data_IF_551314379825
#
_entry.id   IF_551314379825
#
_cell.length_a   1.000
_cell.length_b   1.000
_cell.length_c   1.000
_cell.angle_alpha   90.00
_cell.angle_beta   90.00
_cell.angle_gamma   90.00
#
_symmetry.space_group_name_H-M   'P 1'
#
loop_
_entity.id
_entity.type
_entity.pdbx_description
1 polymer ?
#
# COMPACT_ATOMS: atom_id res chain seq x y z
N UNK A 1 14.03 -16.92 1.13
CA UNK A 1 13.10 -16.00 2.05
C UNK A 1 12.71 -16.64 2.89
N UNK A 2 13.01 -16.07 4.51
CA UNK A 2 12.83 -16.38 5.64
C UNK A 2 11.18 -16.69 6.36
N UNK A 3 10.44 -16.36 5.31
CA UNK A 3 9.02 -16.47 6.14
C UNK A 3 8.34 -17.81 6.41
N UNK A 4 7.83 -17.87 7.33
CA UNK A 4 7.52 -19.37 8.03
C UNK A 4 5.93 -19.09 6.70
N UNK A 5 6.16 -20.65 5.84
CA UNK A 5 5.88 -21.24 5.09
C UNK A 5 5.26 -20.50 3.84
N UNK A 6 6.21 -19.50 3.38
CA UNK A 6 6.33 -18.61 2.11
C UNK A 6 5.59 -17.07 2.14
N UNK A 7 4.75 -17.06 3.48
CA UNK A 7 3.76 -15.58 3.46
C UNK A 7 4.36 -14.77 3.98
N UNK A 8 5.02 -13.65 3.42
CA UNK A 8 5.18 -12.37 3.74
C UNK A 8 4.01 -11.56 4.19
N UNK A 9 4.53 -10.92 5.05
CA UNK A 9 3.48 -9.72 5.82
C UNK A 9 2.53 -8.90 4.99
N UNK A 10 1.43 -8.69 5.66
CA UNK A 10 0.24 -8.24 5.16
C UNK A 10 0.47 -6.73 5.10
N UNK A 11 0.85 -6.19 5.57
CA UNK A 11 1.10 -4.45 5.80
C UNK A 11 2.93 -4.15 5.12
N UNK A 12 3.23 -2.91 5.19
CA UNK A 12 1.88 -1.87 4.42
C UNK A 12 1.14 -2.19 3.25
N UNK A 13 -0.16 -1.57 3.17
CA UNK A 13 -1.15 -1.54 2.20
C UNK A 13 -0.57 -0.06 1.13
N UNK A 14 0.01 -0.30 0.01
CA UNK A 14 0.66 0.71 -0.82
C UNK A 14 -0.06 0.91 -1.83
N UNK A 15 -0.26 1.90 -2.54
CA UNK A 15 -0.86 2.89 -4.20
C UNK A 15 0.55 3.14 -4.87
N UNK A 16 0.68 2.72 -6.13
CA UNK A 16 1.95 3.69 -6.68
C UNK A 16 2.02 3.75 -8.32
N UNK A 17 1.87 4.37 -8.67
CA UNK A 17 1.90 4.82 -10.22
C UNK A 17 2.97 4.13 -10.93
N UNK A 18 2.64 3.92 -12.27
CA UNK A 18 3.54 3.68 -13.49
C UNK A 18 2.40 3.55 -14.53
N UNK A 19 3.53 4.86 -15.94
CA UNK A 19 3.18 5.01 -17.26
C UNK A 19 3.83 3.70 -17.97
N UNK A 20 4.76 2.97 -17.56
CA UNK A 20 5.23 2.02 -18.33
C UNK A 20 5.39 0.55 -18.19
N UNK A 21 4.70 0.82 -16.83
CA UNK A 21 4.79 -0.64 -15.62
C UNK A 21 6.37 -1.23 -15.60
N UNK A 22 7.38 -0.23 -15.73
CA UNK A 22 8.41 -0.46 -15.33
C UNK A 22 9.53 0.17 -14.13
N UNK A 23 8.73 1.80 -14.00
CA UNK A 23 9.28 2.67 -13.64
C UNK A 23 7.92 3.04 -12.74
N UNK A 24 8.21 2.83 -11.44
CA UNK A 24 7.04 2.94 -10.56
C UNK A 24 7.23 4.11 -9.45
N UNK A 25 6.24 4.91 -9.10
CA UNK A 25 6.37 5.48 -8.09
C UNK A 25 5.58 5.52 -6.98
N UNK A 26 5.75 5.88 -5.66
CA UNK A 26 5.03 5.98 -4.63
C UNK A 26 4.14 7.02 -4.53
N UNK A 27 3.03 6.72 -4.47
CA UNK A 27 1.86 7.48 -4.79
C UNK A 27 0.94 7.96 -3.31
N UNK A 28 0.75 6.59 -2.38
CA UNK A 28 0.32 6.24 -1.16
C UNK A 28 0.43 5.57 -0.22
N UNK A 29 -0.06 5.56 1.04
CA UNK A 29 0.38 4.28 1.89
C UNK A 29 -0.83 4.56 2.29
N UNK A 30 -1.78 3.33 2.35
CA UNK A 30 -3.31 3.51 2.52
C UNK A 30 -3.23 2.85 4.20
N UNK A 31 -2.96 1.94 4.50
CA UNK A 31 -2.53 1.19 5.93
C UNK A 31 -1.21 1.04 5.74
N UNK A 32 -0.56 1.28 6.99
CA UNK A 32 0.41 0.93 7.69
C UNK A 32 0.32 0.86 9.60
N UNK A 33 0.01 -0.59 10.26
CA UNK A 33 0.17 -1.41 11.40
C UNK A 33 0.89 -2.40 11.45
N UNK A 34 1.11 -2.52 12.26
CA UNK A 34 1.87 -4.27 13.03
C UNK A 34 0.93 -5.29 12.88
N UNK A 35 -0.43 -4.79 12.60
CA UNK A 35 -1.30 -6.09 12.68
C UNK A 35 -1.63 -6.92 11.35
N UNK A 36 -1.05 -6.96 10.49
CA UNK A 36 -0.60 -7.72 9.18
C UNK A 36 -1.98 -8.23 8.78
N UNK A 37 -2.71 -7.59 8.54
CA UNK A 37 -4.11 -8.67 7.69
C UNK A 37 -4.34 -7.07 7.17
N UNK A 38 -3.94 -6.65 5.59
CA UNK A 38 -4.44 -6.19 4.65
C UNK A 38 -4.64 -6.88 3.70
N UNK A 39 -5.67 -7.11 2.86
CA UNK A 39 -5.35 -8.19 1.95
C UNK A 39 -6.63 -7.80 0.40
N UNK A 40 -6.28 -8.04 -0.90
CA UNK A 40 -7.10 -8.32 -2.27
C UNK A 40 -8.13 -7.19 -2.14
N UNK A 41 -6.67 -6.21 -2.55
CA UNK A 41 -7.05 -5.13 -2.78
C UNK A 41 -7.56 -5.31 -4.94
N UNK A 42 -8.72 -4.40 -4.74
CA UNK A 42 -9.22 -4.30 -6.11
C UNK A 42 -9.04 -2.58 -6.37
N UNK A 43 -9.37 -2.08 -7.57
CA UNK A 43 -8.82 -1.29 -8.06
C UNK A 43 -9.66 -0.21 -9.25
N UNK A 44 -10.13 0.57 -9.40
CA UNK A 44 -11.38 1.28 -10.57
C UNK A 44 -11.06 2.32 -10.81
N UNK A 45 -10.74 2.70 -12.06
CA UNK A 45 -10.90 4.20 -12.27
C UNK A 45 -12.11 4.66 -12.79
N UNK A 46 -12.61 5.79 -12.40
CA UNK A 46 -13.96 5.97 -12.06
C UNK A 46 -13.76 7.41 -13.18
N UNK A 47 -15.05 7.92 -14.36
CA UNK A 47 -15.41 8.86 -15.09
C UNK A 47 -15.11 10.22 -14.82
N UNK A 48 -15.00 10.52 -13.78
CA UNK A 48 -14.45 11.52 -12.75
C UNK A 48 -13.40 11.73 -12.71
N UNK A 49 -12.50 10.79 -12.96
CA UNK A 49 -11.17 10.95 -13.24
C UNK A 49 -10.16 10.51 -11.50
N UNK A 50 -11.08 9.55 -10.95
CA UNK A 50 -10.89 9.62 -9.32
C UNK A 50 -10.67 7.91 -9.41
N UNK A 51 -10.22 7.45 -8.67
CA UNK A 51 -9.43 6.02 -7.80
C UNK A 51 -9.98 5.54 -6.93
N UNK A 52 -10.89 4.32 -7.44
CA UNK A 52 -11.56 3.74 -6.15
C UNK A 52 -10.90 2.56 -5.38
N UNK A 53 -10.66 2.59 -4.64
CA UNK A 53 -9.88 1.25 -3.81
C UNK A 53 -10.56 0.30 -3.14
N UNK A 54 -10.95 -0.88 -2.88
CA UNK A 54 -11.34 -1.48 -2.09
C UNK A 54 -10.72 -2.83 -1.40
N UNK A 55 -10.59 -2.99 -0.10
CA UNK A 55 -10.00 -3.90 0.31
C UNK A 55 -10.56 -4.79 1.81
N UNK A 56 -10.06 -6.14 1.37
CA UNK A 56 -9.84 -6.83 3.49
C UNK A 56 -9.39 -5.96 4.30
N UNK A 57 -10.04 -5.40 5.21
CA UNK A 57 -9.44 -4.62 6.29
C UNK A 57 -9.66 -5.47 7.59
N UNK A 58 -8.31 -6.08 7.89
CA UNK A 58 -8.10 -7.00 9.49
C UNK A 58 -9.45 -8.20 9.39
N UNK A 59 -10.04 -9.06 8.07
CA UNK A 59 -10.70 -9.98 8.38
C UNK A 59 -11.91 -9.10 8.90
N UNK A 60 -12.34 -8.69 8.80
CA UNK A 60 -13.24 -7.92 9.85
C UNK A 60 -14.54 -6.76 8.99
N UNK A 61 -13.64 -6.44 7.77
CA UNK A 61 -14.47 -5.32 7.02
C UNK A 61 -13.95 -5.30 5.60
N UNK A 62 -14.41 -4.71 4.37
CA UNK A 62 -14.16 -4.38 3.24
C UNK A 62 -13.91 -3.01 3.42
N UNK A 63 -12.81 -2.29 3.51
CA UNK A 63 -12.35 -0.67 3.86
C UNK A 63 -12.47 -0.46 2.33
N UNK A 64 -13.48 0.81 2.00
CA UNK A 64 -13.12 1.76 1.20
C UNK A 64 -12.58 3.14 0.76
N UNK A 65 -11.67 3.46 -0.35
CA UNK A 65 -11.01 5.02 -0.31
C UNK A 65 -11.10 5.30 -1.69
N UNK A 66 -11.31 6.36 -1.78
CA UNK A 66 -11.54 7.26 -2.72
C UNK A 66 -10.02 8.08 -3.12
N UNK A 67 -9.57 8.57 -3.97
CA UNK A 67 -8.31 9.05 -4.54
C UNK A 67 -8.57 9.74 -5.43
N UNK A 68 -8.09 10.98 -5.31
CA UNK A 68 -8.03 12.08 -5.94
C UNK A 68 -6.75 12.26 -6.71
N UNK A 69 -6.66 11.55 -7.99
CA UNK A 69 -4.99 11.95 -8.43
C UNK A 69 -4.03 12.75 -8.27
N UNK A 70 -4.88 14.08 -9.09
CA UNK A 70 -4.75 15.39 -8.76
C UNK A 70 -3.43 16.09 -7.53
N UNK A 71 -4.12 15.55 -6.22
CA UNK A 71 -3.70 15.48 -5.22
C UNK A 71 -2.41 14.43 -4.99
N UNK A 72 -1.70 13.81 -5.62
CA UNK A 72 -0.60 12.85 -5.45
C UNK A 72 0.51 13.53 -5.46
N UNK A 73 1.42 13.26 -4.38
CA UNK A 73 2.55 13.87 -4.32
C UNK A 73 3.65 12.37 -4.92
N UNK A 74 4.36 12.29 -6.24
CA UNK A 74 5.07 11.41 -6.42
C UNK A 74 6.23 11.06 -5.84
N UNK A 75 6.78 9.90 -5.41
CA UNK A 75 8.21 9.89 -5.52
C UNK A 75 9.06 8.67 -5.83
N UNK A 76 9.68 8.52 -6.92
CA UNK A 76 10.50 7.49 -7.51
C UNK A 76 10.60 6.36 -6.51
N UNK A 77 10.22 5.14 -6.95
CA UNK A 77 10.65 3.73 -6.03
C UNK A 77 12.33 3.17 -7.12
N UNK A 78 12.94 3.92 -5.88
CA UNK A 78 14.31 2.92 -6.48
C UNK A 78 14.87 1.90 -5.77
N UNK A 79 15.56 0.83 -6.76
CA UNK A 79 16.07 -0.29 -6.35
C UNK A 79 14.77 -1.02 -5.30
N UNK A 80 13.90 -1.32 -5.84
CA UNK A 80 12.55 -2.15 -5.08
C UNK A 80 11.73 -1.32 -3.78
N UNK A 81 12.44 -0.18 -3.35
CA UNK A 81 12.95 0.53 -2.04
C UNK A 81 11.57 1.96 -1.55
N UNK A 82 10.49 1.58 -1.27
CA UNK A 82 9.50 2.69 -0.71
C UNK A 82 10.20 3.94 -0.39
N UNK A 83 10.10 5.33 -1.11
CA UNK A 83 10.64 6.52 -0.44
C UNK A 83 10.89 6.86 1.20
N UNK A 84 11.81 7.54 1.17
CA UNK A 84 12.02 8.17 2.81
C UNK A 84 10.58 9.20 2.47
N UNK A 85 9.90 9.76 3.70
CA UNK A 85 8.87 10.32 3.66
C UNK A 85 8.71 11.33 4.75
N UNK A 86 8.80 12.49 4.92
CA UNK A 86 9.21 13.43 6.30
C UNK A 86 8.37 13.08 7.37
N UNK A 87 8.58 12.77 8.77
CA UNK A 87 7.67 12.26 9.41
C UNK A 87 6.79 10.97 9.35
N UNK A 88 7.15 9.73 8.39
CA UNK A 88 6.68 8.94 8.25
C UNK A 88 8.19 7.90 8.72
N UNK A 89 7.78 6.90 10.00
CA UNK A 89 8.46 6.43 10.15
C UNK A 89 7.47 4.52 9.60
N UNK A 90 8.32 3.59 8.99
CA UNK A 90 7.64 2.21 8.78
C UNK A 90 8.22 1.26 9.53
N UNK A 91 7.22 0.94 9.89
CA UNK A 91 6.77 -0.29 11.09
C UNK A 91 8.15 -1.41 10.99
N UNK A 92 8.80 -1.84 11.43
CA UNK A 92 9.98 -2.83 11.87
C UNK A 92 9.59 -4.32 11.92
N UNK A 93 10.29 -5.11 11.49
CA UNK A 93 9.72 -6.31 11.00
C UNK A 93 9.56 -7.23 13.00
N UNK A 94 9.88 -6.22 13.75
CA UNK A 94 9.76 -6.79 14.86
C UNK A 94 8.50 -6.34 15.85
N UNK A 95 8.13 -5.16 15.25
CA UNK A 95 6.77 -4.81 15.40
C UNK A 95 5.72 -5.04 14.96
N UNK A 96 5.78 -6.12 13.77
CA UNK A 96 4.90 -6.68 12.60
C UNK A 96 4.04 -8.01 13.87
N UNK A 97 3.20 -7.82 14.65
CA UNK A 97 2.64 -8.60 15.32
C UNK A 97 2.09 -9.63 14.08
N UNK A 98 1.72 -11.19 14.91
CA UNK A 98 0.83 -12.23 14.22
C UNK A 98 -0.49 -11.93 15.11
N UNK A 99 -1.01 -11.50 15.01
CA UNK A 99 -2.64 -11.47 15.37
C UNK A 99 -3.21 -13.13 14.59
#
# INVERSE_FOLDING_TARGET
STWKNGKGPRTPLNVAISNDGKKWYAAAILEDSPISQYSYPSVIQSADGMVHVVYTWRRQKIKYVKIDPSKLVLKEIVNKKWPEMKGYKRQTAAEITKD
#
